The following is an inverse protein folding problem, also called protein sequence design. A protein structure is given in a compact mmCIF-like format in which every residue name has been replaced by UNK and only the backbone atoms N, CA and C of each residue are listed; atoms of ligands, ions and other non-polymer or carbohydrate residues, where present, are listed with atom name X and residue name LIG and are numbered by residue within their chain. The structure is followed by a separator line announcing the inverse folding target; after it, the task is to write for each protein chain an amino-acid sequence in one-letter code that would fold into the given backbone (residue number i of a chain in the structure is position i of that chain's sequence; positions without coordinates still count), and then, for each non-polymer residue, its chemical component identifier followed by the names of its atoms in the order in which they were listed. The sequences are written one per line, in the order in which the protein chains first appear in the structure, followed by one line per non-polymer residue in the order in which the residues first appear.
data_IF_122395043942
#
_entry.id   IF_122395043942
#
_cell.length_a   1.000
_cell.length_b   1.000
_cell.length_c   1.000
_cell.angle_alpha   90.00
_cell.angle_beta   90.00
_cell.angle_gamma   90.00
#
_symmetry.space_group_name_H-M   'P 1'
#
loop_
_entity.id
_entity.type
_entity.pdbx_description
1 polymer ?
#
# COMPACT_ATOMS: atom_id res chain seq x y z
N UNK A 1 6.55 -33.03 -67.55
CA UNK A 1 5.48 -31.69 -68.22
C UNK A 1 4.56 -31.31 -67.79
N UNK A 2 3.80 -31.54 -67.01
CA UNK A 2 3.23 -30.67 -65.69
C UNK A 2 3.57 -30.27 -64.36
N UNK A 3 3.71 -29.42 -64.72
CA UNK A 3 4.36 -28.79 -63.66
C UNK A 3 3.40 -28.78 -62.63
N UNK A 4 3.33 -29.29 -61.61
CA UNK A 4 2.21 -29.21 -60.17
C UNK A 4 2.70 -28.34 -59.41
N UNK A 5 2.46 -27.07 -59.77
CA UNK A 5 2.91 -26.19 -58.36
C UNK A 5 1.77 -26.67 -57.32
N UNK A 6 2.14 -27.49 -56.48
CA UNK A 6 1.01 -27.05 -55.09
C UNK A 6 1.73 -26.15 -54.32
N UNK A 7 0.86 -24.88 -54.89
CA UNK A 7 0.83 -23.92 -54.30
C UNK A 7 0.19 -24.23 -52.68
N UNK A 8 1.55 -24.45 -51.93
CA UNK A 8 1.14 -24.47 -50.44
C UNK A 8 0.09 -23.62 -50.18
N UNK A 9 -1.20 -23.00 -49.88
CA UNK A 9 -1.26 -22.00 -49.48
C UNK A 9 -1.63 -22.00 -47.86
N UNK A 10 -0.23 -21.43 -47.57
CA UNK A 10 -0.03 -21.36 -46.09
C UNK A 10 -1.76 -20.37 -45.93
N UNK A 11 -2.52 -21.09 -45.16
CA UNK A 11 -3.41 -19.64 -44.77
C UNK A 11 -2.82 -19.51 -43.71
N UNK A 12 -3.81 -18.05 -43.91
CA UNK A 12 -3.17 -17.23 -42.81
C UNK A 12 -3.25 -17.30 -41.53
N UNK A 13 -2.44 -17.66 -40.53
CA UNK A 13 -2.81 -17.93 -39.38
C UNK A 13 -3.91 -16.34 -38.59
N UNK A 14 -4.98 -16.92 -38.69
CA UNK A 14 -5.90 -16.01 -38.07
C UNK A 14 -5.16 -15.69 -36.65
N UNK A 15 -4.78 -14.90 -36.38
CA UNK A 15 -4.79 -13.95 -35.25
C UNK A 15 -5.78 -13.94 -34.97
N UNK A 16 -6.53 -14.77 -34.22
CA UNK A 16 -7.66 -14.31 -33.20
C UNK A 16 -6.80 -13.92 -32.52
N UNK A 17 -7.05 -12.15 -32.21
CA UNK A 17 -6.82 -11.71 -30.77
C UNK A 17 -6.90 -12.16 -30.02
N UNK A 18 -6.06 -13.16 -28.91
CA UNK A 18 -6.18 -13.67 -27.97
C UNK A 18 -6.75 -12.57 -27.22
N UNK A 19 -7.66 -12.56 -27.02
CA UNK A 19 -8.63 -12.10 -25.86
C UNK A 19 -8.03 -12.28 -25.09
N UNK A 20 -6.55 -12.36 -24.57
CA UNK A 20 -6.48 -12.66 -23.23
C UNK A 20 -7.98 -12.33 -22.56
N UNK A 21 -8.77 -12.93 -21.77
CA UNK A 21 -9.82 -12.03 -20.76
C UNK A 21 -9.25 -11.48 -20.21
N UNK A 22 -9.47 -9.72 -20.73
CA UNK A 22 -9.19 -9.14 -20.47
C UNK A 22 -10.03 -9.20 -18.73
N UNK A 23 -9.37 -9.59 -17.95
CA UNK A 23 -10.16 -10.00 -16.67
C UNK A 23 -10.38 -8.00 -16.50
N UNK A 24 -11.51 -7.96 -16.96
CA UNK A 24 -12.13 -6.54 -16.79
C UNK A 24 -11.22 -6.14 -15.10
N UNK A 25 -10.30 -4.80 -15.81
CA UNK A 25 -9.73 -4.43 -14.38
C UNK A 25 -10.60 -3.79 -13.84
N UNK A 26 -11.52 -4.85 -12.57
CA UNK A 26 -12.55 -4.09 -11.70
C UNK A 26 -12.36 -2.94 -11.74
N UNK A 27 -12.93 -1.82 -11.61
CA UNK A 27 -12.72 -0.49 -11.72
C UNK A 27 -12.76 -0.97 -9.91
N UNK A 28 -11.45 0.25 -9.12
CA UNK A 28 -11.18 -0.14 -8.05
C UNK A 28 -12.27 0.66 -7.10
N UNK A 29 -13.01 0.88 -6.48
CA UNK A 29 -14.12 1.67 -5.47
C UNK A 29 -13.63 1.71 -4.59
N UNK A 30 -13.37 2.86 -3.93
CA UNK A 30 -13.26 2.93 -2.07
C UNK A 30 -14.15 3.48 -2.10
N UNK A 31 -14.73 2.17 -0.91
CA UNK A 31 -16.27 3.01 -0.32
C UNK A 31 -15.36 3.51 1.18
N UNK A 32 -15.88 4.55 1.34
CA UNK A 32 -15.62 5.72 2.61
C UNK A 32 -16.70 5.82 3.68
N UNK A 33 -17.55 4.85 3.69
CA UNK A 33 -18.26 4.31 4.26
C UNK A 33 -18.19 3.37 5.56
N UNK A 34 -17.08 2.30 4.43
CA UNK A 34 -16.75 1.18 5.04
C UNK A 34 -15.33 1.08 5.86
N UNK A 35 -14.76 2.26 5.19
CA UNK A 35 -13.29 2.76 5.99
C UNK A 35 -12.13 1.65 5.46
N UNK A 36 -11.80 2.00 6.15
CA UNK A 36 -10.16 1.18 6.28
C UNK A 36 -10.06 0.35 7.71
N UNK A 37 -9.12 -1.25 7.10
CA UNK A 37 -8.99 -1.53 8.18
C UNK A 37 -7.61 -1.10 8.87
N UNK A 38 -6.86 -1.63 10.48
CA UNK A 38 -5.65 -1.04 10.19
C UNK A 38 -5.11 -1.97 10.09
N UNK A 39 -3.84 -1.34 9.69
CA UNK A 39 -2.98 -2.22 9.07
C UNK A 39 -1.80 -2.89 9.92
N UNK A 40 -1.82 -2.54 10.99
CA UNK A 40 -1.11 -2.81 11.99
C UNK A 40 -1.51 -2.85 13.64
N UNK A 41 -1.70 -3.62 14.21
CA UNK A 41 -2.18 -3.40 15.44
C UNK A 41 -1.05 -2.89 16.58
N UNK A 42 -1.00 -1.77 17.09
CA UNK A 42 -0.07 -0.60 17.57
C UNK A 42 -0.36 0.11 18.37
N UNK A 43 0.45 0.81 19.18
CA UNK A 43 -0.04 2.28 20.00
C UNK A 43 0.84 3.35 18.76
N UNK A 44 0.02 4.38 18.48
CA UNK A 44 0.60 5.17 17.60
C UNK A 44 1.74 6.23 18.38
N UNK A 45 2.82 6.38 17.44
CA UNK A 45 4.23 6.70 18.37
C UNK A 45 4.13 8.16 17.54
N UNK A 46 3.69 8.65 16.32
CA UNK A 46 3.35 10.26 15.62
C UNK A 46 1.69 9.37 14.76
N UNK A 47 1.20 10.66 15.10
CA UNK A 47 0.04 10.73 15.00
C UNK A 47 0.01 11.95 13.59
N UNK A 48 -1.27 11.52 12.34
CA UNK A 48 -1.62 12.51 11.59
C UNK A 48 -1.72 14.38 12.24
N UNK A 49 -0.97 14.98 11.21
CA UNK A 49 -0.99 16.30 11.73
C UNK A 49 -0.52 17.00 10.93
N UNK A 50 -1.30 17.76 9.90
CA UNK A 50 -1.30 18.31 8.68
C UNK A 50 -1.50 19.87 9.03
N UNK A 51 -2.16 20.40 10.07
CA UNK A 51 -2.76 21.40 10.41
C UNK A 51 -1.69 22.64 11.86
N UNK A 52 -0.76 21.55 12.41
CA UNK A 52 0.43 21.68 13.68
C UNK A 52 1.42 20.76 13.04
N UNK A 53 1.94 21.47 13.83
CA UNK A 53 3.62 20.92 14.09
C UNK A 53 3.79 19.59 15.43
N UNK A 54 4.25 18.80 15.06
CA UNK A 54 3.90 17.73 15.74
C UNK A 54 5.56 17.70 16.40
N UNK A 55 6.28 16.80 17.52
CA UNK A 55 7.59 16.24 17.69
C UNK A 55 8.18 15.34 17.02
N UNK A 56 9.25 15.42 16.25
CA UNK A 56 9.64 13.92 15.97
C UNK A 56 11.17 13.64 16.60
N UNK A 57 11.27 12.99 17.04
CA UNK A 57 12.11 12.96 18.76
C UNK A 57 13.43 12.41 17.91
N UNK A 58 13.81 11.63 16.48
CA UNK A 58 14.86 11.39 16.06
C UNK A 58 15.56 12.44 15.36
N UNK A 59 14.32 13.37 14.89
CA UNK A 59 14.76 14.26 13.99
C UNK A 59 15.26 16.01 15.01
N UNK A 60 14.78 15.96 16.21
CA UNK A 60 14.90 16.78 17.24
C UNK A 60 14.27 17.95 16.53
N UNK A 61 13.22 17.62 15.66
CA UNK A 61 12.04 19.52 14.84
C UNK A 61 10.47 19.20 15.45
N UNK A 62 10.30 20.44 14.90
CA UNK A 62 8.57 20.47 14.98
C UNK A 62 8.33 20.40 13.48
N UNK A 63 7.62 19.19 12.82
CA UNK A 63 6.78 19.21 11.27
C UNK A 63 5.52 19.33 11.55
N UNK A 64 5.13 19.28 10.41
CA UNK A 64 4.05 18.41 10.09
C UNK A 64 4.13 16.93 10.09
N UNK A 65 3.40 16.10 9.85
CA UNK A 65 3.10 14.59 9.53
C UNK A 65 1.95 14.44 8.95
N UNK A 66 2.37 14.11 7.60
CA UNK A 66 1.52 13.39 6.75
C UNK A 66 0.93 11.93 7.06
N UNK A 67 1.37 11.36 7.85
CA UNK A 67 1.25 10.25 8.21
C UNK A 67 1.10 9.38 9.40
N UNK A 68 0.29 8.27 9.75
CA UNK A 68 0.12 7.48 11.50
C UNK A 68 1.75 6.77 11.27
N UNK A 69 2.55 7.04 12.51
CA UNK A 69 3.41 5.58 12.85
C UNK A 69 3.11 4.84 13.72
N UNK A 70 2.84 3.88 13.56
CA UNK A 70 2.40 3.13 14.06
C UNK A 70 3.50 2.13 14.85
N UNK A 71 3.37 1.76 16.11
CA UNK A 71 4.63 1.05 16.71
C UNK A 71 4.49 -0.61 16.16
N UNK A 72 5.73 -1.28 16.25
CA UNK A 72 5.43 -2.89 15.64
C UNK A 72 6.72 -3.02 15.87
N UNK A 73 6.78 -4.48 16.41
CA UNK A 73 8.22 -5.27 16.55
C UNK A 73 8.49 -5.91 15.04
N UNK A 74 10.03 -6.14 14.88
CA UNK A 74 10.69 -6.68 13.54
C UNK A 74 10.17 -7.60 13.66
N UNK A 75 9.45 -7.58 12.63
CA UNK A 75 8.69 -9.21 11.70
C UNK A 75 7.33 -9.47 12.11
N UNK A 76 6.60 -8.22 12.45
CA UNK A 76 4.96 -8.28 12.80
C UNK A 76 4.75 -7.96 11.58
N UNK A 77 3.66 -8.80 11.11
CA UNK A 77 2.69 -8.49 9.99
C UNK A 77 2.22 -7.76 9.47
N UNK A 78 2.35 -7.00 8.32
CA UNK A 78 1.63 -5.52 7.95
C UNK A 78 0.56 -5.89 6.80
N UNK A 79 -0.84 -5.91 7.33
CA UNK A 79 -1.73 -6.13 6.71
C UNK A 79 -2.24 -5.20 5.74
N UNK A 80 -3.19 -5.11 4.28
CA UNK A 80 -3.85 -3.99 3.80
C UNK A 80 -4.77 -3.70 4.47
N UNK A 81 -4.57 -2.33 4.35
CA UNK A 81 -5.75 -1.92 5.31
C UNK A 81 -7.20 -1.91 4.13
N UNK A 82 -6.93 -2.14 2.70
CA UNK A 82 -8.50 -2.09 1.85
C UNK A 82 -7.78 -2.62 0.44
N UNK A 83 -9.10 -3.24 -0.23
CA UNK A 83 -8.89 -4.20 -1.01
C UNK A 83 -8.32 -2.68 -2.08
N UNK A 84 -7.14 -3.14 -3.09
CA UNK A 84 -6.67 -2.40 -3.77
C UNK A 84 -5.47 -3.39 -4.61
N UNK A 85 -4.91 -2.40 -5.43
CA UNK A 85 -3.86 -2.98 -6.49
C UNK A 85 -2.53 -1.93 -6.11
N UNK A 86 -1.26 -3.15 -6.06
CA UNK A 86 -0.30 -2.62 -5.88
C UNK A 86 -0.11 -1.54 -7.12
N UNK A 87 0.49 -0.56 -7.00
CA UNK A 87 0.88 0.50 -7.95
C UNK A 87 2.20 0.74 -8.14
N UNK A 88 3.60 0.87 -7.19
CA UNK A 88 4.76 1.16 -7.14
C UNK A 88 5.65 0.75 -5.96
N UNK A 89 6.70 -0.10 -5.98
CA UNK A 89 7.41 -0.80 -4.91
C UNK A 89 8.62 0.31 -4.80
N UNK A 90 9.11 1.13 -4.06
CA UNK A 90 10.10 1.91 -4.00
C UNK A 90 10.92 1.68 -2.58
N UNK A 91 12.67 1.75 -2.40
CA UNK A 91 13.49 2.20 -1.42
C UNK A 91 14.08 2.98 -1.11
N UNK A 92 13.87 3.73 -0.11
CA UNK A 92 14.22 5.33 -0.17
C UNK A 92 15.31 5.29 1.68
N UNK A 93 15.89 6.26 1.72
CA UNK A 93 16.29 6.36 3.10
C UNK A 93 15.22 6.95 4.26
N UNK A 94 14.20 7.56 4.16
CA UNK A 94 13.54 7.97 4.81
C UNK A 94 12.38 6.87 5.85
N UNK A 95 11.78 6.65 4.56
CA UNK A 95 10.61 5.31 5.06
C UNK A 95 10.99 4.21 4.56
N UNK A 96 12.04 3.51 3.97
CA UNK A 96 12.83 2.40 3.69
C UNK A 96 11.99 1.89 2.90
N UNK A 97 11.78 0.50 2.73
CA UNK A 97 10.82 -0.22 1.85
C UNK A 97 9.41 0.34 1.72
N UNK A 98 8.97 1.18 0.56
CA UNK A 98 7.66 1.93 0.53
C UNK A 98 6.82 1.08 -0.37
N UNK A 99 5.76 0.82 0.07
CA UNK A 99 4.48 0.25 -1.11
C UNK A 99 3.21 1.43 -1.09
N UNK A 100 2.91 1.66 -2.69
CA UNK A 100 1.80 2.56 -3.18
C UNK A 100 0.45 1.58 -3.38
N UNK A 101 -0.59 1.61 -2.58
CA UNK A 101 -1.64 0.83 -3.42
C UNK A 101 -2.72 2.11 -3.59
N UNK A 102 -2.93 1.67 -4.91
CA UNK A 102 -4.48 2.32 -5.44
C UNK A 102 -5.97 1.59 -4.81
N UNK A 103 -6.40 2.54 -4.16
CA UNK A 103 -7.64 1.43 -3.18
C UNK A 103 -8.76 2.14 -4.53
N UNK A 104 -8.36 2.93 -5.23
CA UNK A 104 -9.79 3.22 -6.10
C UNK A 104 -10.08 5.09 -5.52
N UNK A 105 -11.04 5.78 -6.60
CA UNK A 105 -11.52 6.84 -6.61
C UNK A 105 -10.38 7.67 -6.14
N UNK A 106 -9.20 7.48 -6.34
CA UNK A 106 -8.51 8.81 -6.05
C UNK A 106 -7.60 8.60 -4.80
N UNK A 107 -7.98 7.33 -3.69
CA UNK A 107 -7.56 6.81 -2.77
C UNK A 107 -6.20 6.34 -3.06
N UNK A 108 -5.10 6.57 -2.10
CA UNK A 108 -3.64 5.93 -2.25
C UNK A 108 -3.40 5.56 -1.03
N UNK A 109 -2.82 4.36 -0.90
CA UNK A 109 -2.37 3.92 0.92
C UNK A 109 -0.90 3.61 0.72
N UNK A 110 -0.17 4.26 2.10
CA UNK A 110 1.37 4.11 1.35
C UNK A 110 1.50 3.60 2.50
N UNK A 111 2.90 2.57 2.50
CA UNK A 111 3.10 1.70 3.62
C UNK A 111 4.82 1.62 3.79
N UNK A 112 5.24 2.21 4.46
CA UNK A 112 6.87 2.29 4.85
C UNK A 112 7.58 1.53 5.72
N UNK A 113 8.79 1.35 5.75
CA UNK A 113 9.33 0.32 6.92
C UNK A 113 9.11 -0.93 6.92
N UNK A 114 8.91 -1.58 5.78
CA UNK A 114 8.92 -2.42 5.32
C UNK A 114 9.87 -3.95 4.67
N UNK A 115 9.57 -5.11 5.10
CA UNK A 115 10.56 -6.05 4.54
C UNK A 115 9.91 -7.13 4.30
N UNK A 116 10.26 -7.85 3.17
CA UNK A 116 9.56 -9.08 2.73
C UNK A 116 8.15 -8.82 2.56
N UNK A 117 8.39 -8.38 0.90
CA UNK A 117 6.92 -8.47 0.65
C UNK A 117 6.52 -9.78 -0.10
N UNK A 118 5.14 -9.65 0.67
CA UNK A 118 3.94 -11.10 -0.18
C UNK A 118 4.11 -10.75 -2.11
N UNK A 119 4.14 -8.98 -2.57
CA UNK A 119 3.19 -8.85 -3.28
C UNK A 119 4.20 -8.10 -4.13
N UNK A 120 3.54 -8.18 -5.60
CA UNK A 120 4.46 -7.52 -6.05
C UNK A 120 3.70 -6.36 -7.15
N UNK A 121 4.35 -5.08 -7.60
CA UNK A 121 3.43 -4.34 -8.55
C UNK A 121 2.55 -4.80 -9.64
N UNK A 122 1.06 -4.30 -9.59
CA UNK A 122 0.60 -4.84 -10.72
C UNK A 122 -0.53 -5.78 -9.92
N UNK A 123 0.02 -6.17 -8.97
CA UNK A 123 -0.58 -7.45 -8.04
C UNK A 123 -2.27 -6.43 -7.23
N UNK A 124 -3.08 -7.52 -7.04
CA UNK A 124 -4.03 -6.72 -6.56
C UNK A 124 -4.50 -7.87 -5.36
N UNK A 125 -4.50 -6.88 -4.13
CA UNK A 125 -4.40 -7.49 -2.76
C UNK A 125 -5.79 -6.87 -2.14
N UNK A 126 -6.46 -8.33 -1.33
CA UNK A 126 -7.61 -7.90 -0.13
C UNK A 126 -7.61 -7.09 0.66
N UNK A 127 -8.16 -6.61 1.33
CA UNK A 127 -8.21 -6.27 2.80
C UNK A 127 -7.88 -7.10 3.90
N UNK A 128 -6.99 -6.86 4.64
CA UNK A 128 -6.77 -7.75 5.79
C UNK A 128 -5.25 -9.02 5.31
N UNK A 129 -4.98 -8.98 4.12
CA UNK A 129 -4.29 -9.88 3.57
C UNK A 129 -2.90 -9.42 3.88
N UNK A 130 -1.63 -10.25 4.39
CA UNK A 130 -0.27 -9.74 4.95
C UNK A 130 0.35 -9.00 3.17
N UNK A 131 0.87 -7.79 3.46
CA UNK A 131 1.54 -7.46 2.61
C UNK A 131 3.19 -7.43 2.44
N UNK A 132 3.81 -7.39 4.23
CA UNK A 132 5.08 -7.31 4.34
C UNK A 132 4.74 -7.49 6.41
N UNK A 133 6.04 -7.26 6.10
CA UNK A 133 6.63 -7.18 7.56
C UNK A 133 6.76 -6.19 8.04
N UNK A 134 7.12 -6.02 9.26
CA UNK A 134 7.85 -4.48 9.99
C UNK A 134 9.62 -4.85 9.92
N UNK A 135 10.28 -3.78 9.15
CA UNK A 135 11.54 -3.80 9.33
C UNK A 135 11.94 -3.43 9.95
N UNK A 136 13.46 -3.37 10.30
CA UNK A 136 14.57 -2.44 11.08
C UNK A 136 13.89 -1.04 11.08
N UNK A 137 14.07 -0.35 12.05
CA UNK A 137 13.42 1.57 11.75
C UNK A 137 14.72 1.65 10.86
N UNK A 138 14.69 2.61 9.96
CA UNK A 138 15.78 3.04 9.21
C UNK A 138 16.17 4.90 10.42
N UNK A 139 17.31 4.95 9.95
CA UNK A 139 17.51 6.47 10.35
C UNK A 139 16.90 7.50 11.33
N UNK A 140 16.10 7.67 10.61
CA UNK A 140 14.81 8.88 10.66
C UNK A 140 14.05 8.21 11.77
N UNK A 141 14.01 7.17 12.00
CA UNK A 141 13.18 6.70 13.33
C UNK A 141 13.64 5.77 13.87
N UNK A 142 15.24 6.51 14.71
CA UNK A 142 16.28 5.50 15.45
C UNK A 142 15.15 5.27 17.13
N UNK A 143 14.83 6.46 17.11
CA UNK A 143 14.33 6.77 18.64
C UNK A 143 12.84 6.47 18.67
N UNK A 144 11.85 6.85 17.88
CA UNK A 144 10.72 6.28 18.01
C UNK A 144 10.55 4.27 17.78
N UNK A 145 11.76 3.82 17.29
CA UNK A 145 12.50 2.81 17.26
C UNK A 145 11.07 1.56 16.22
N UNK A 146 10.64 0.27 15.62
CA UNK A 146 10.54 -0.23 14.81
C UNK A 146 8.91 -0.09 14.48
N UNK A 147 8.65 0.01 13.49
CA UNK A 147 6.99 0.90 13.46
C UNK A 147 6.92 0.78 11.86
N UNK A 148 5.27 0.66 11.53
CA UNK A 148 5.36 0.90 10.60
C UNK A 148 4.69 2.78 9.49
N UNK A 149 5.24 3.06 8.79
CA UNK A 149 4.88 4.37 8.48
C UNK A 149 3.67 4.26 6.97
N UNK A 150 2.36 4.63 8.06
CA UNK A 150 1.30 4.46 6.86
C UNK A 150 0.48 6.05 6.91
N UNK A 151 0.54 6.34 5.36
CA UNK A 151 -0.16 7.55 4.92
C UNK A 151 -1.29 7.22 3.55
N UNK A 152 -2.20 7.96 4.14
CA UNK A 152 -3.48 7.89 3.04
C UNK A 152 -3.44 8.80 2.25
N UNK A 153 -3.93 9.13 1.16
CA UNK A 153 -4.05 10.01 0.16
C UNK A 153 -4.66 10.25 -0.81
N UNK A 154 -5.95 11.42 -0.66
CA UNK A 154 -6.79 11.79 -1.54
C UNK A 154 -6.35 12.31 -2.71
N UNK A 155 -6.39 12.30 -3.93
CA UNK A 155 -5.91 12.81 -5.18
C UNK A 155 -4.72 13.57 -4.98
N UNK A 156 -3.65 12.72 -4.24
CA UNK A 156 -1.98 13.11 -4.23
C UNK A 156 -2.05 13.90 -3.00
N UNK A 157 -2.89 14.36 -2.20
CA UNK A 157 -2.32 14.97 -0.83
C UNK A 157 -3.08 13.59 0.44
N UNK A 158 -2.15 13.88 1.48
CA UNK A 158 -2.43 13.75 2.85
C UNK A 158 -3.79 13.60 3.19
N UNK A 159 -4.45 12.58 3.62
CA UNK A 159 -5.62 12.82 4.84
C UNK A 159 -5.51 12.15 5.96
N UNK A 160 -6.60 12.20 6.73
CA UNK A 160 -6.40 11.86 8.05
C UNK A 160 -6.26 10.18 8.03
N UNK A 161 -5.66 9.18 7.79
CA UNK A 161 -6.36 7.61 7.88
C UNK A 161 -7.22 7.46 9.17
N UNK A 162 -7.19 8.27 10.41
CA UNK A 162 -8.17 7.98 11.38
C UNK A 162 -9.55 8.33 11.12
N UNK A 163 -9.88 9.08 10.29
CA UNK A 163 -11.35 9.75 9.48
C UNK A 163 -12.11 8.12 8.68
N UNK A 164 -10.99 7.46 8.77
CA UNK A 164 -11.71 5.81 7.53
C UNK A 164 -11.17 4.69 8.42
N UNK A 165 -10.72 4.98 9.27
CA UNK A 165 -9.91 3.64 10.45
C UNK A 165 -10.71 3.09 11.53
N UNK A 166 -11.35 2.05 11.65
CA UNK A 166 -12.31 1.68 12.83
C UNK A 166 -11.96 2.40 14.27
N UNK A 167 -12.45 3.08 15.32
CA UNK A 167 -12.09 3.09 16.45
C UNK A 167 -11.25 2.35 16.97
N UNK A 168 -10.08 2.58 17.63
CA UNK A 168 -9.50 1.14 18.13
C UNK A 168 -10.47 0.93 19.84
N UNK A 169 -10.98 -0.85 19.42
CA UNK A 169 -11.26 -0.80 21.03
C UNK A 169 -10.28 -0.06 22.56
N UNK A 170 -11.95 0.75 22.77
CA UNK A 170 -11.23 1.30 24.27
C UNK A 170 -10.84 0.02 25.04
N UNK A 171 -9.59 -0.23 25.22
CA UNK A 171 -9.78 -0.88 27.02
C UNK A 171 -10.44 -0.15 27.90
N UNK A 172 -11.55 -0.51 27.90
CA UNK A 172 -12.14 -0.24 29.22
C UNK A 172 -11.22 -1.15 30.75
N UNK A 173 -10.05 -0.60 31.02
CA UNK A 173 -9.72 -0.74 32.01
C UNK A 173 -10.67 -0.31 33.23
N UNK A 174 -11.05 -1.53 33.68
CA UNK A 174 -11.57 -1.21 35.14
C UNK A 174 -10.53 -1.35 35.74
#
# INVERSE_FOLDING_TARGET
KEKVEEKAEAEPVKDEPVTRPTVAESVLHFDTEKGIAWPLEGELLLDYSMDQTIYFPTLEQYRCNPALVIEGAVNDKVFSAAKGKIMDITENEVTGCTVKQDLGDGYTAIYGQLKELNFKTGDTVEAGQVIGYVSEPTKYYSTEGSNLYFELQKDGKPVNPKDFLPELPMDTME
#
